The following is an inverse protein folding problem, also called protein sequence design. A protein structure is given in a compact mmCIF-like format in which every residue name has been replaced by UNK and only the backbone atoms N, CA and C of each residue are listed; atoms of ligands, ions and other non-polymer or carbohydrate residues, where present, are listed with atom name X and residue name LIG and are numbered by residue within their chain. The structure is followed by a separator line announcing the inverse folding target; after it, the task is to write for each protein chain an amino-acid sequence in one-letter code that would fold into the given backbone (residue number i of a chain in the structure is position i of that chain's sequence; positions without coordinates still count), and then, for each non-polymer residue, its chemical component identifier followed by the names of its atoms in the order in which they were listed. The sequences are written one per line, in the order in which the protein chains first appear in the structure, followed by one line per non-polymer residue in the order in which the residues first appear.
data_IF_982651361617
#
_entry.id   IF_982651361617
#
_cell.length_a   1.000
_cell.length_b   1.000
_cell.length_c   1.000
_cell.angle_alpha   90.00
_cell.angle_beta   90.00
_cell.angle_gamma   90.00
#
_symmetry.space_group_name_H-M   'P 1'
#
loop_
_entity.id
_entity.type
_entity.pdbx_description
1 polymer ?
#
# COMPACT_ATOMS: atom_id res chain seq x y z
N UNK A 1 5.94 3.19 17.58
CA UNK A 1 5.85 3.32 16.28
C UNK A 1 4.45 2.98 15.77
N UNK A 2 3.68 3.76 14.98
CA UNK A 2 2.72 3.57 14.96
C UNK A 2 2.43 2.59 13.47
N UNK A 3 1.98 1.42 13.93
CA UNK A 3 1.70 0.69 12.90
C UNK A 3 0.44 0.68 12.21
N UNK A 4 0.55 1.06 10.76
CA UNK A 4 -0.52 1.36 9.93
C UNK A 4 -0.92 -0.01 9.43
N UNK A 5 -2.07 -0.46 9.76
CA UNK A 5 -2.11 -1.69 9.00
C UNK A 5 -2.41 -1.92 8.12
N UNK A 6 -2.23 -3.14 7.04
CA UNK A 6 -2.36 -3.24 5.88
C UNK A 6 -0.91 -3.01 4.87
N UNK A 7 -0.36 -2.91 5.79
CA UNK A 7 1.54 -2.57 4.77
C UNK A 7 1.33 -3.63 3.69
N UNK A 8 1.77 -2.93 2.64
CA UNK A 8 2.64 -4.21 1.62
C UNK A 8 2.71 -5.30 1.95
N UNK A 9 3.90 -5.45 3.05
CA UNK A 9 4.22 -6.56 3.44
C UNK A 9 3.52 -7.42 4.16
N UNK A 10 2.50 -7.14 4.92
CA UNK A 10 1.48 -7.63 5.49
C UNK A 10 0.25 -8.72 4.31
N UNK A 11 0.01 -8.34 3.26
CA UNK A 11 -0.08 -8.54 2.12
C UNK A 11 0.27 -9.66 1.21
N UNK A 12 1.54 -9.49 1.63
CA UNK A 12 2.45 -10.46 1.19
C UNK A 12 3.44 -11.43 1.97
N UNK A 13 3.35 -11.67 2.72
CA UNK A 13 4.35 -12.24 3.97
C UNK A 13 5.10 -13.38 3.39
N UNK A 14 4.54 -14.17 2.56
CA UNK A 14 5.89 -15.05 1.60
C UNK A 14 7.13 -14.70 0.74
N UNK A 15 6.93 -13.48 0.48
CA UNK A 15 7.34 -12.31 -0.44
C UNK A 15 8.22 -11.34 0.50
N UNK A 16 8.42 -11.27 1.48
CA UNK A 16 8.65 -10.35 2.23
C UNK A 16 10.23 -9.90 1.57
N UNK A 17 10.87 -10.74 1.69
CA UNK A 17 12.43 -10.92 0.83
C UNK A 17 12.25 -10.24 0.01
N UNK A 18 11.66 -10.96 -1.27
CA UNK A 18 11.58 -10.68 -2.55
C UNK A 18 11.29 -9.38 -2.52
N UNK A 19 10.21 -8.85 -2.13
CA UNK A 19 9.83 -7.66 -1.95
C UNK A 19 11.02 -6.27 -1.37
N UNK A 20 11.73 -6.30 -0.45
CA UNK A 20 12.75 -6.02 0.20
C UNK A 20 14.15 -5.90 -0.99
N UNK A 21 14.15 -6.50 -2.29
CA UNK A 21 14.99 -6.94 -3.03
C UNK A 21 14.63 -6.00 -4.03
N UNK A 22 13.44 -6.21 -4.51
CA UNK A 22 13.02 -5.15 -5.16
C UNK A 22 12.56 -3.82 -4.69
N UNK A 23 12.27 -3.38 -3.71
CA UNK A 23 12.30 -2.18 -3.55
C UNK A 23 13.96 -1.74 -3.89
N UNK A 24 14.85 -2.29 -3.11
CA UNK A 24 16.16 -2.31 -3.67
C UNK A 24 17.20 -1.57 -5.10
N UNK A 25 16.21 -2.51 -5.59
CA UNK A 25 16.77 -2.90 -6.97
C UNK A 25 15.99 -2.57 -8.50
N UNK A 26 14.13 -2.08 -8.43
CA UNK A 26 13.72 -1.54 -8.86
C UNK A 26 12.99 0.02 -8.52
N UNK A 27 13.45 0.51 -9.42
CA UNK A 27 12.74 2.05 -9.17
C UNK A 27 11.11 2.42 -9.85
N UNK A 28 10.86 1.51 -10.15
CA UNK A 28 9.40 1.13 -10.57
C UNK A 28 8.58 0.44 -9.30
N UNK A 29 9.24 -0.57 -8.95
CA UNK A 29 8.60 -1.15 -7.68
C UNK A 29 8.76 -0.21 -6.44
N UNK A 30 10.00 1.08 -6.10
CA UNK A 30 10.05 1.21 -5.13
C UNK A 30 8.73 2.38 -5.25
N UNK A 31 9.08 2.79 -6.42
CA UNK A 31 7.31 4.14 -6.22
C UNK A 31 5.90 3.33 -5.77
N UNK A 32 6.04 2.00 -6.06
CA UNK A 32 4.78 1.61 -5.62
C UNK A 32 4.61 1.34 -4.54
N UNK A 33 5.41 0.28 -3.86
CA UNK A 33 5.68 0.52 -2.46
C UNK A 33 5.88 1.53 -1.91
N UNK A 34 6.11 3.02 -2.11
CA UNK A 34 6.04 3.91 -1.41
C UNK A 34 4.65 4.91 -1.70
N UNK A 35 4.20 5.15 -2.81
CA UNK A 35 2.78 4.99 -2.93
C UNK A 35 1.52 4.23 -2.31
N UNK A 36 1.82 3.29 -2.06
CA UNK A 36 1.07 2.16 -1.42
C UNK A 36 0.71 2.04 -0.21
N UNK A 37 2.25 2.53 0.86
CA UNK A 37 2.46 2.93 2.00
C UNK A 37 1.79 4.45 2.39
N UNK A 38 1.68 5.22 1.10
CA UNK A 38 1.34 7.09 1.65
C UNK A 38 -0.55 6.54 1.52
N UNK A 39 -0.81 5.94 0.77
CA UNK A 39 -2.31 5.29 0.00
C UNK A 39 -3.16 4.85 1.41
N UNK A 40 -2.39 3.57 2.08
CA UNK A 40 -3.03 3.09 3.06
C UNK A 40 -2.88 3.87 4.23
N UNK A 41 -2.07 4.99 4.32
CA UNK A 41 -1.44 5.80 6.12
C UNK A 41 -3.06 6.84 5.32
N UNK A 42 -3.08 7.37 4.34
CA UNK A 42 -4.27 8.20 4.16
C UNK A 42 -5.65 7.47 4.51
N UNK A 43 -5.74 6.05 3.83
CA UNK A 43 -7.17 5.43 4.17
C UNK A 43 -7.39 4.97 6.20
N UNK A 44 -5.93 4.92 6.61
CA UNK A 44 -6.11 4.62 8.13
C UNK A 44 -6.55 6.02 8.88
N UNK A 45 -5.98 6.94 8.13
CA UNK A 45 -6.45 8.63 8.71
C UNK A 45 -7.66 9.15 8.81
N UNK A 46 -8.34 8.39 7.63
CA UNK A 46 -9.59 8.69 6.98
C UNK A 46 -10.60 7.48 7.74
N UNK A 47 -10.40 6.79 8.22
CA UNK A 47 -10.85 5.04 8.88
C UNK A 47 -11.31 5.69 10.33
N UNK A 48 -9.80 6.38 11.02
CA UNK A 48 -9.84 6.19 12.78
C UNK A 48 -10.88 7.97 12.57
N UNK A 49 -10.97 8.84 12.26
CA UNK A 49 -11.47 10.41 12.12
C UNK A 49 -10.44 10.98 12.63
N UNK A 50 -9.10 10.70 12.46
CA UNK A 50 -7.77 11.46 12.50
C UNK A 50 -7.74 12.64 11.85
N UNK A 51 -8.13 12.56 10.24
CA UNK A 51 -8.35 13.39 9.24
C UNK A 51 -9.77 13.00 8.35
N UNK A 52 -10.66 13.22 8.87
CA UNK A 52 -12.13 13.05 8.29
C UNK A 52 -12.06 13.23 6.65
N UNK A 53 -12.46 12.23 5.95
CA UNK A 53 -12.97 12.50 4.27
C UNK A 53 -14.56 12.02 4.27
N UNK A 54 -14.81 12.61 3.17
CA UNK A 54 -15.73 11.94 2.49
C UNK A 54 -15.96 10.37 2.30
N UNK A 55 -16.82 9.93 2.19
CA UNK A 55 -16.83 8.51 1.96
C UNK A 55 -16.84 8.11 0.11
N UNK A 56 -16.51 8.93 -0.45
CA UNK A 56 -16.09 8.73 -1.69
C UNK A 56 -14.98 9.07 -1.83
N UNK A 57 -14.35 9.91 -1.13
CA UNK A 57 -12.93 9.88 -1.21
C UNK A 57 -12.08 8.70 -0.88
N UNK A 58 -12.56 8.17 0.48
CA UNK A 58 -12.13 6.97 1.40
C UNK A 58 -12.49 5.55 0.18
N UNK A 59 -13.27 5.54 -0.73
CA UNK A 59 -14.00 4.47 -1.50
C UNK A 59 -12.34 4.56 -3.13
N UNK A 60 -12.53 5.96 -3.37
CA UNK A 60 -11.44 6.30 -4.16
C UNK A 60 -9.99 5.66 -3.90
N UNK A 61 -9.30 5.93 -2.94
CA UNK A 61 -8.36 5.49 -2.02
C UNK A 61 -8.60 4.02 -1.77
N UNK A 62 -9.22 3.43 -1.69
CA UNK A 62 -9.38 2.00 -1.21
C UNK A 62 -9.48 1.44 -2.68
N UNK A 63 -10.21 1.55 -3.88
CA UNK A 63 -9.70 1.37 -5.44
C UNK A 63 -8.30 1.34 -5.59
N UNK A 64 -7.68 2.78 -5.41
CA UNK A 64 -6.23 2.63 -5.90
C UNK A 64 -5.08 2.24 -5.39
N UNK A 65 -5.23 1.64 -4.23
CA UNK A 65 -4.81 0.35 -3.02
C UNK A 65 -4.67 -1.36 -3.60
N UNK A 66 -6.21 -0.89 -4.21
CA UNK A 66 -6.56 -2.37 -4.88
C UNK A 66 -5.59 -2.57 -6.31
N UNK A 67 -5.69 -1.24 -7.15
CA UNK A 67 -5.07 -1.22 -8.36
C UNK A 67 -3.44 -1.50 -7.90
N UNK A 68 -3.14 -1.01 -7.17
CA UNK A 68 -1.46 -1.32 -6.41
C UNK A 68 -0.79 -2.63 -6.06
N UNK A 69 -2.43 -3.59 -5.35
CA UNK A 69 -1.79 -4.62 -5.12
C UNK A 69 -1.60 -5.88 -6.28
N UNK A 70 -2.80 -5.80 -7.25
CA UNK A 70 -3.01 -6.15 -8.80
C UNK A 70 -1.44 -6.00 -9.41
N UNK A 71 -0.47 -5.41 -9.63
CA UNK A 71 0.41 -4.59 -10.36
C UNK A 71 1.48 -4.93 -9.17
N UNK A 72 1.64 -4.72 -7.99
CA UNK A 72 2.68 -6.03 -7.45
C UNK A 72 2.12 -7.17 -7.24
N UNK A 73 1.30 -7.72 -7.44
CA UNK A 73 0.78 -9.14 -7.90
C UNK A 73 1.26 -9.63 -8.95
N UNK A 74 1.29 -8.67 -10.18
CA UNK A 74 2.20 -8.76 -11.47
C UNK A 74 3.39 -8.89 -11.14
N UNK A 75 4.08 -8.20 -10.34
CA UNK A 75 5.51 -8.05 -10.43
C UNK A 75 6.15 -9.02 -9.35
N UNK A 76 5.45 -9.55 -8.52
CA UNK A 76 5.52 -10.88 -7.86
C UNK A 76 5.29 -12.45 -8.60
N UNK A 77 5.03 -12.35 -9.68
CA UNK A 77 4.51 -13.43 -10.73
C UNK A 77 5.99 -14.11 -11.27
#
# INVERSE_FOLDING_TARGET
MSHTPNELIDMFPKQAAQIHDLKAENGEFSRIFDEYHDVTREIHRGETNVEPMDDFHLEELRKRRLQMLDRVTAILK
#
